data_IF_000799404299
#
_entry.id   IF_000799404299
#
_cell.length_a   1.000
_cell.length_b   1.000
_cell.length_c   1.000
_cell.angle_alpha   90.00
_cell.angle_beta   90.00
_cell.angle_gamma   90.00
#
_symmetry.space_group_name_H-M   'P 1'
#
loop_
_entity.id
_entity.type
_entity.pdbx_description
1 polymer ?
#
# COMPACT_ATOMS: atom_id res chain seq x y z
N UNK A 1 16.79 83.61 28.01
CA UNK A 1 16.86 82.66 29.02
C UNK A 1 15.76 81.52 28.39
N UNK A 2 16.38 80.66 27.39
CA UNK A 2 15.80 79.45 26.36
C UNK A 2 16.18 78.48 26.58
N UNK A 3 14.98 77.42 27.22
CA UNK A 3 15.05 76.02 27.84
C UNK A 3 14.94 74.93 26.61
N UNK A 4 15.73 74.47 26.55
CA UNK A 4 16.12 73.35 25.29
C UNK A 4 15.23 72.03 26.02
N UNK A 5 14.02 71.83 25.60
CA UNK A 5 13.56 70.74 25.81
C UNK A 5 14.19 69.27 24.51
N UNK A 6 15.33 68.67 24.86
CA UNK A 6 15.55 67.25 24.53
C UNK A 6 14.43 65.80 24.50
N UNK A 7 13.96 66.05 23.52
CA UNK A 7 13.15 64.52 23.34
C UNK A 7 14.22 63.65 23.17
N UNK A 8 13.61 62.60 23.99
CA UNK A 8 14.12 61.03 23.69
C UNK A 8 13.55 60.43 22.94
N UNK A 9 13.54 59.93 21.85
CA UNK A 9 13.33 58.59 21.33
C UNK A 9 13.56 57.68 21.94
N UNK A 10 12.65 57.09 22.25
CA UNK A 10 12.80 55.43 22.63
C UNK A 10 12.57 54.66 21.23
N UNK A 11 13.69 54.14 20.45
CA UNK A 11 13.42 53.01 19.54
C UNK A 11 12.97 51.50 20.04
N UNK A 12 11.74 51.39 19.99
CA UNK A 12 11.64 49.63 20.77
C UNK A 12 11.77 48.52 19.26
N UNK A 13 12.64 48.27 19.75
CA UNK A 13 13.34 46.76 18.77
C UNK A 13 12.25 45.78 18.74
N UNK A 14 11.66 45.50 18.15
CA UNK A 14 10.68 44.18 18.27
C UNK A 14 11.52 43.28 17.72
N UNK A 15 12.16 42.35 18.57
CA UNK A 15 12.53 40.83 18.48
C UNK A 15 11.67 40.15 17.67
N UNK A 16 11.48 39.43 16.89
CA UNK A 16 11.01 38.89 15.88
C UNK A 16 11.43 37.13 16.51
N UNK A 17 10.98 36.51 17.65
CA UNK A 17 11.69 35.37 17.85
C UNK A 17 10.88 34.36 16.74
N UNK A 18 11.40 34.11 15.63
CA UNK A 18 11.70 32.94 14.52
C UNK A 18 12.08 31.87 15.56
N UNK A 19 10.89 31.19 16.10
CA UNK A 19 11.05 30.09 16.68
C UNK A 19 11.15 28.98 15.52
N UNK A 20 12.66 28.80 15.26
CA UNK A 20 12.96 27.52 14.59
C UNK A 20 12.75 25.87 15.70
N UNK A 21 11.40 25.68 14.67
CA UNK A 21 10.96 24.35 15.42
C UNK A 21 12.21 23.39 15.02
N UNK A 22 13.02 23.21 15.63
CA UNK A 22 13.85 21.84 15.57
C UNK A 22 13.27 20.80 15.43
N UNK A 23 13.44 20.55 14.15
CA UNK A 23 12.55 18.60 14.73
C UNK A 23 13.51 17.93 15.13
N UNK A 24 13.86 17.42 16.52
CA UNK A 24 14.62 16.55 17.19
C UNK A 24 14.39 15.52 16.54
N UNK A 25 15.61 15.12 15.73
CA UNK A 25 16.10 14.02 15.06
C UNK A 25 16.41 13.17 16.39
N UNK A 26 16.14 12.01 16.17
CA UNK A 26 16.74 11.11 16.65
C UNK A 26 17.97 10.51 16.85
N UNK A 27 18.71 11.49 18.10
CA UNK A 27 20.28 11.45 18.27
C UNK A 27 20.72 9.86 18.25
N UNK A 28 19.80 9.03 18.29
CA UNK A 28 20.33 7.42 18.57
C UNK A 28 20.79 6.63 17.16
N UNK A 29 21.86 6.48 17.39
CA UNK A 29 22.79 5.53 16.44
C UNK A 29 22.20 4.58 15.60
N UNK A 30 22.41 4.59 14.61
CA UNK A 30 21.65 3.72 13.25
C UNK A 30 21.84 2.31 14.16
N UNK A 31 21.33 0.99 14.13
CA UNK A 31 21.55 -0.12 13.96
C UNK A 31 22.05 -0.57 12.51
N UNK A 32 22.50 -1.38 12.74
CA UNK A 32 22.56 -2.10 11.27
C UNK A 32 21.96 -3.60 11.67
N UNK A 33 21.08 -3.66 11.14
CA UNK A 33 20.43 -5.47 10.75
C UNK A 33 21.01 -6.14 9.79
N UNK A 34 20.84 -7.38 9.94
CA UNK A 34 21.06 -8.10 8.86
C UNK A 34 19.64 -8.77 8.38
N UNK A 35 18.87 -8.96 7.52
CA UNK A 35 18.20 -9.55 7.01
C UNK A 35 18.07 -10.56 6.13
N UNK A 36 17.21 -11.63 6.50
CA UNK A 36 17.43 -12.66 5.80
C UNK A 36 16.99 -12.24 3.86
N UNK A 37 17.96 -12.92 2.73
CA UNK A 37 17.23 -12.30 1.64
C UNK A 37 16.18 -13.08 1.15
N UNK A 38 15.78 -12.22 0.95
CA UNK A 38 13.69 -12.42 0.28
C UNK A 38 13.96 -13.49 -0.78
N UNK A 39 12.79 -14.38 -0.86
CA UNK A 39 13.09 -15.41 -2.09
C UNK A 39 12.35 -14.25 -3.38
N UNK A 40 12.99 -15.23 -3.89
CA UNK A 40 12.67 -15.16 -5.47
C UNK A 40 11.23 -14.53 -5.96
N UNK A 41 10.64 -13.88 -6.36
CA UNK A 41 9.15 -14.02 -7.00
C UNK A 41 8.75 -15.25 -7.95
N UNK A 42 7.34 -16.03 -7.60
CA UNK A 42 7.06 -17.10 -8.02
C UNK A 42 6.45 -16.77 -9.42
N UNK A 43 6.85 -17.73 -10.43
CA UNK A 43 6.01 -17.71 -11.40
C UNK A 43 5.28 -18.81 -11.42
N UNK A 44 3.38 -18.26 -11.28
CA UNK A 44 2.40 -19.07 -10.80
C UNK A 44 1.24 -18.50 -12.31
N UNK A 45 0.50 -19.54 -12.45
CA UNK A 45 -0.99 -19.63 -13.21
C UNK A 45 -2.27 -19.68 -12.13
N UNK A 46 -2.90 -18.12 -12.44
CA UNK A 46 -4.23 -18.09 -11.36
C UNK A 46 -5.26 -18.47 -12.37
N UNK A 47 -6.16 -19.46 -11.73
CA UNK A 47 -7.48 -19.47 -12.51
C UNK A 47 -8.58 -18.17 -12.20
N UNK A 48 -8.41 -17.35 -13.72
CA UNK A 48 -9.43 -16.09 -13.52
C UNK A 48 -11.06 -16.00 -12.67
N UNK A 49 -11.49 -17.38 -12.63
CA UNK A 49 -13.06 -17.89 -11.77
C UNK A 49 -12.98 -17.81 -10.74
N UNK A 50 -11.71 -17.99 -10.15
CA UNK A 50 -12.15 -17.84 -8.32
C UNK A 50 -10.71 -16.91 -7.66
N UNK A 51 -10.32 -16.22 -8.54
CA UNK A 51 -9.13 -14.94 -8.42
C UNK A 51 -9.68 -13.27 -8.27
N UNK A 52 -9.70 -12.99 -7.34
CA UNK A 52 -9.68 -11.48 -6.99
C UNK A 52 -8.49 -10.61 -7.29
N UNK A 53 -8.64 -9.82 -7.95
CA UNK A 53 -7.85 -8.11 -7.50
C UNK A 53 -8.07 -7.32 -6.93
N UNK A 54 -7.24 -6.95 -5.72
CA UNK A 54 -7.38 -6.27 -4.33
C UNK A 54 -6.75 -5.27 -5.01
N UNK A 55 -7.31 -3.73 -5.22
CA UNK A 55 -6.60 -2.46 -5.38
C UNK A 55 -7.09 -1.30 -3.82
N UNK A 56 -5.52 -1.52 -3.60
CA UNK A 56 -5.45 -0.57 -2.46
C UNK A 56 -4.90 0.44 -2.34
N UNK A 57 -5.48 1.73 -2.61
CA UNK A 57 -4.92 3.33 -1.78
C UNK A 57 -3.91 3.47 -3.12
N UNK A 58 -4.36 2.97 -4.31
CA UNK A 58 -3.60 3.90 -5.82
C UNK A 58 -4.41 4.97 -5.83
N UNK A 59 -4.05 6.30 -5.28
CA UNK A 59 -5.36 7.21 -5.35
C UNK A 59 -4.20 8.72 -5.45
N UNK A 60 -4.09 9.69 -5.73
CA UNK A 60 -3.83 10.95 -6.20
C UNK A 60 -2.72 11.54 -5.18
N UNK A 61 -3.60 11.62 -4.06
CA UNK A 61 -3.42 12.14 -2.53
C UNK A 61 -2.04 11.27 -2.00
N UNK A 62 -2.50 10.36 -2.20
CA UNK A 62 -1.27 9.53 -1.57
C UNK A 62 0.11 9.62 -2.69
N UNK A 63 0.10 9.25 -3.99
CA UNK A 63 0.91 8.96 -4.87
C UNK A 63 1.48 10.28 -5.35
N UNK A 64 1.31 11.65 -5.23
CA UNK A 64 1.41 12.99 -4.61
C UNK A 64 3.17 12.77 -4.07
N UNK A 65 2.62 12.41 -2.91
CA UNK A 65 3.77 12.34 -2.11
C UNK A 65 4.51 11.15 -1.91
N UNK A 66 4.09 10.41 -2.45
CA UNK A 66 5.10 8.92 -2.56
C UNK A 66 5.68 8.90 -3.96
N UNK A 67 6.76 9.00 -4.11
CA UNK A 67 7.27 9.28 -5.55
C UNK A 67 7.18 7.41 -6.35
N UNK A 68 6.95 6.67 -5.44
CA UNK A 68 7.38 5.23 -5.56
C UNK A 68 6.26 4.67 -6.17
N UNK A 69 5.24 5.36 -6.10
CA UNK A 69 3.85 4.97 -5.83
C UNK A 69 4.12 5.22 -7.77
N UNK A 70 4.62 6.16 -8.38
CA UNK A 70 4.13 7.09 -9.78
C UNK A 70 5.72 5.83 -10.41
N UNK A 71 6.71 5.79 -10.24
CA UNK A 71 7.99 5.93 -10.08
C UNK A 71 8.75 4.41 -10.66
N UNK A 72 7.54 3.61 -9.68
CA UNK A 72 8.36 1.87 -9.94
C UNK A 72 6.55 1.14 -9.73
N UNK A 73 5.58 1.46 -9.47
CA UNK A 73 4.48 0.90 -8.76
C UNK A 73 3.76 0.81 -10.00
N UNK A 74 3.12 1.90 -10.37
CA UNK A 74 2.24 2.11 -11.98
C UNK A 74 2.55 1.75 -13.05
N UNK A 75 3.93 1.70 -13.42
CA UNK A 75 4.53 1.39 -14.94
C UNK A 75 4.42 -0.48 -14.79
N UNK A 76 4.25 -1.14 -13.58
CA UNK A 76 3.73 -2.48 -13.49
C UNK A 76 2.56 -2.64 -13.28
N UNK A 77 2.02 -1.69 -12.42
CA UNK A 77 0.08 -2.39 -12.35
C UNK A 77 -0.75 -1.36 -13.74
N UNK A 78 -0.65 -0.71 -14.27
CA UNK A 78 -0.94 -0.47 -15.64
C UNK A 78 -1.45 -1.73 -17.02
N UNK A 79 -0.27 -2.22 -17.07
CA UNK A 79 -0.35 -3.00 -17.94
C UNK A 79 -1.04 -4.43 -17.73
N UNK A 80 -0.72 -4.47 -15.81
CA UNK A 80 -1.19 -6.00 -15.27
C UNK A 80 -2.68 -5.46 -15.68
N UNK A 81 -3.10 -4.37 -15.09
CA UNK A 81 -4.61 -4.15 -14.71
C UNK A 81 -5.27 -4.44 -15.82
N UNK A 82 -4.97 -3.93 -17.48
CA UNK A 82 -5.35 -4.43 -18.31
C UNK A 82 -5.35 -5.56 -19.13
N UNK A 83 -4.32 -6.86 -18.44
CA UNK A 83 -4.65 -8.22 -18.41
C UNK A 83 -5.50 -8.62 -17.43
N UNK A 84 -5.74 -8.24 -16.07
CA UNK A 84 -6.77 -8.32 -15.07
C UNK A 84 -7.61 -8.40 -15.55
N UNK A 85 -8.29 -7.22 -16.41
CA UNK A 85 -9.84 -7.01 -16.71
C UNK A 85 -9.53 -7.54 -18.06
N UNK A 86 -8.44 -7.97 -18.98
CA UNK A 86 -9.20 -8.89 -19.93
C UNK A 86 -9.58 -10.31 -20.01
N UNK A 87 -8.99 -10.81 -18.34
CA UNK A 87 -8.99 -12.48 -18.10
C UNK A 87 -10.46 -12.60 -17.39
N UNK A 88 -10.81 -11.51 -17.00
CA UNK A 88 -12.48 -11.19 -16.41
C UNK A 88 -12.12 -11.12 -14.98
N UNK A 89 -11.28 -10.62 -14.02
CA UNK A 89 -11.20 -11.33 -12.91
C UNK A 89 -12.53 -10.06 -12.60
N UNK A 90 -12.66 -10.71 -11.06
CA UNK A 90 -13.43 -9.69 -10.26
C UNK A 90 -12.08 -8.60 -9.41
N UNK A 91 -12.82 -7.76 -9.68
CA UNK A 91 -11.56 -6.45 -8.90
C UNK A 91 -12.48 -6.00 -8.01
N UNK A 92 -11.47 -5.61 -6.81
CA UNK A 92 -11.94 -4.72 -6.03
C UNK A 92 -11.03 -3.49 -5.23
N UNK A 93 -11.66 -2.56 -5.13
CA UNK A 93 -10.79 -1.39 -4.43
C UNK A 93 -11.20 -1.16 -3.12
N UNK A 94 -10.09 -0.63 -2.48
CA UNK A 94 -9.79 -0.29 -0.57
C UNK A 94 -9.34 1.05 -0.99
N UNK A 95 -10.50 1.57 -0.04
CA UNK A 95 -9.24 2.91 0.84
C UNK A 95 -10.37 3.82 1.26
N UNK A 96 -10.08 5.07 2.37
CA UNK A 96 -10.72 5.82 2.71
C UNK A 96 -11.58 6.58 2.21
N UNK A 97 -12.70 6.77 2.76
CA UNK A 97 -14.30 7.77 2.32
C UNK A 97 -13.60 8.65 1.41
N UNK A 98 -12.63 9.87 2.24
CA UNK A 98 -11.95 11.16 1.20
C UNK A 98 -11.39 10.63 -0.04
N UNK A 99 -10.66 9.28 -0.24
CA UNK A 99 -10.08 9.21 -1.53
C UNK A 99 -10.86 8.11 -2.29
N UNK A 100 -12.02 7.93 -2.29
CA UNK A 100 -13.09 7.13 -3.05
C UNK A 100 -12.94 7.67 -4.43
N UNK A 101 -13.05 8.75 -4.75
CA UNK A 101 -13.11 9.49 -6.02
C UNK A 101 -11.60 9.85 -6.74
N UNK A 102 -10.71 9.83 -5.96
CA UNK A 102 -8.87 9.97 -6.08
C UNK A 102 -8.24 9.25 -6.57
N UNK A 103 -8.80 8.12 -7.28
CA UNK A 103 -8.26 6.94 -8.19
C UNK A 103 -7.15 7.65 -9.63
N UNK A 104 -5.95 7.05 -9.54
CA UNK A 104 -5.40 7.34 -10.60
C UNK A 104 -5.76 6.61 -11.81
N UNK A 105 -5.92 7.68 -12.90
CA UNK A 105 -6.96 7.35 -13.74
C UNK A 105 -6.35 5.61 -14.90
N UNK A 106 -5.17 5.43 -14.43
CA UNK A 106 -4.54 4.40 -15.26
C UNK A 106 -5.13 3.17 -14.54
N UNK A 107 -5.53 3.04 -13.40
CA UNK A 107 -5.75 1.68 -12.55
C UNK A 107 -7.67 2.41 -11.85
N UNK A 108 -8.93 3.53 -12.11
CA UNK A 108 -9.51 3.74 -11.39
C UNK A 108 -10.62 2.59 -11.97
N UNK A 109 -11.29 2.80 -11.08
CA UNK A 109 -12.90 1.54 -10.70
C UNK A 109 -13.71 1.96 -12.09
N UNK A 110 -13.84 0.46 -12.60
CA UNK A 110 -14.66 0.71 -13.75
C UNK A 110 -16.21 0.30 -13.01
N UNK A 111 -17.58 -0.10 -13.75
CA UNK A 111 -18.74 0.17 -13.25
C UNK A 111 -18.58 -1.64 -12.98
N UNK A 112 -19.29 -1.66 -11.90
CA UNK A 112 -19.60 -3.31 -11.78
C UNK A 112 -18.48 -3.72 -10.38
N UNK A 113 -17.38 -2.97 -10.45
CA UNK A 113 -15.86 -3.21 -9.47
C UNK A 113 -16.42 -3.11 -8.41
N UNK A 114 -16.35 -3.90 -6.98
CA UNK A 114 -16.09 -3.67 -5.62
C UNK A 114 -15.78 -2.78 -5.26
N UNK A 115 -16.56 -1.83 -4.25
CA UNK A 115 -15.87 -0.40 -4.17
C UNK A 115 -15.99 -0.37 -2.43
N UNK A 116 -14.62 -0.49 -1.47
CA UNK A 116 -14.89 -1.15 0.08
C UNK A 116 -14.06 0.54 0.92
N UNK A 117 -14.94 0.72 1.69
CA UNK A 117 -14.34 2.24 2.34
C UNK A 117 -14.85 1.70 3.85
N UNK A 118 -13.22 2.09 4.20
CA UNK A 118 -12.81 1.75 5.70
C UNK A 118 -12.12 2.95 5.82
N UNK A 119 -12.46 3.03 7.24
CA UNK A 119 -10.54 3.65 8.12
C UNK A 119 -9.90 2.82 8.55
N UNK A 120 -9.90 1.67 8.39
CA UNK A 120 -9.07 0.28 8.88
C UNK A 120 -7.92 0.02 7.80
N UNK A 121 -6.61 -0.59 8.73
CA UNK A 121 -6.16 -1.08 7.38
C UNK A 121 -5.81 -2.45 6.92
N UNK A 122 -6.89 -3.14 7.45
CA UNK A 122 -7.84 -4.75 6.81
C UNK A 122 -8.84 -4.09 6.12
N UNK A 123 -9.12 -3.96 4.91
CA UNK A 123 -10.52 -3.83 4.13
C UNK A 123 -11.51 -5.02 4.30
N UNK A 124 -11.14 -5.97 4.98
CA UNK A 124 -12.33 -7.19 5.72
C UNK A 124 -12.72 -6.40 7.14
N UNK A 125 -12.33 -5.44 7.56
CA UNK A 125 -12.97 -5.18 9.16
C UNK A 125 -14.11 -4.12 8.69
N UNK A 126 -14.99 -4.82 9.89
CA UNK A 126 -16.46 -3.83 9.24
C UNK A 126 -17.19 -3.77 8.10
N UNK A 127 -16.56 -4.51 7.14
CA UNK A 127 -17.00 -4.72 5.70
C UNK A 127 -17.48 -6.05 5.16
N UNK A 128 -18.34 -5.36 4.10
CA UNK A 128 -18.82 -6.98 3.43
C UNK A 128 -18.33 -7.28 2.43
N UNK A 129 -16.93 -7.22 2.47
CA UNK A 129 -15.81 -7.70 1.22
C UNK A 129 -15.93 -9.05 1.53
N UNK A 130 -15.66 -9.88 2.67
CA UNK A 130 -15.80 -11.36 2.28
C UNK A 130 -16.73 -12.05 1.95
N UNK A 131 -18.21 -11.90 2.42
CA UNK A 131 -19.63 -11.63 1.47
C UNK A 131 -19.73 -11.33 0.45
N UNK A 132 -19.12 -10.75 -0.34
CA UNK A 132 -19.05 -10.18 -1.27
C UNK A 132 -18.10 -11.19 -2.35
N UNK A 133 -16.93 -11.24 -2.02
CA UNK A 133 -15.93 -12.29 -2.84
C UNK A 133 -16.25 -13.99 -2.74
N UNK A 134 -16.80 -13.92 -1.48
CA UNK A 134 -17.50 -15.29 -1.29
C UNK A 134 -18.41 -15.73 -2.31
N UNK A 135 -19.87 -15.08 -2.05
CA UNK A 135 -20.71 -15.40 -3.28
C UNK A 135 -20.44 -15.11 -4.49
N UNK A 136 -18.85 -14.82 -5.05
CA UNK A 136 -18.59 -14.81 -6.36
C UNK A 136 -17.68 -16.10 -6.65
N UNK A 137 -17.78 -17.38 -5.44
CA UNK A 137 -16.70 -17.68 -5.41
C UNK A 137 -15.30 -18.08 -5.74
N UNK A 138 -15.16 -16.59 -5.18
CA UNK A 138 -13.35 -15.99 -4.96
C UNK A 138 -12.67 -16.91 -4.12
N UNK A 139 -11.57 -17.96 -3.96
CA UNK A 139 -10.50 -18.30 -2.93
C UNK A 139 -8.72 -17.83 -3.01
N UNK A 140 -8.85 -16.87 -4.31
CA UNK A 140 -7.52 -16.60 -4.44
C UNK A 140 -7.55 -15.36 -4.20
N UNK A 141 -6.61 -14.04 -4.23
CA UNK A 141 -6.45 -12.33 -3.77
C UNK A 141 -5.34 -12.52 -4.45
N UNK A 142 -5.37 -11.32 -5.19
CA UNK A 142 -4.31 -10.71 -5.43
C UNK A 142 -3.89 -9.16 -5.21
N UNK A 143 -2.90 -8.83 -3.88
CA UNK A 143 -3.15 -7.73 -3.47
C UNK A 143 -2.20 -7.07 -3.96
N UNK A 144 -2.59 -5.97 -4.50
CA UNK A 144 -1.47 -4.77 -4.98
C UNK A 144 -1.60 -3.02 -4.33
N UNK A 145 -0.86 -2.40 -4.31
CA UNK A 145 -1.42 -0.88 -3.70
C UNK A 145 -0.37 -0.09 -2.70
N UNK A 146 -0.83 0.96 -2.25
CA UNK A 146 0.06 1.27 -1.12
C UNK A 146 -0.45 1.04 0.51
N UNK A 147 0.30 0.75 1.33
CA UNK A 147 1.56 0.63 1.35
C UNK A 147 1.80 -1.59 1.70
N UNK A 148 2.84 -1.96 1.26
CA UNK A 148 3.21 -2.85 1.61
C UNK A 148 3.18 -3.38 3.21
N UNK A 149 3.61 -1.86 4.31
CA UNK A 149 3.97 -2.15 5.58
C UNK A 149 2.64 -2.29 6.12
N UNK A 150 1.27 -1.43 5.23
CA UNK A 150 0.11 -1.07 5.69
C UNK A 150 -0.82 -1.80 5.26
N UNK A 151 -1.85 -0.97 4.16
CA UNK A 151 -3.23 -1.51 3.90
C UNK A 151 -2.91 -3.20 3.49
N UNK A 152 -2.13 -3.43 2.60
CA UNK A 152 -1.63 -4.61 1.46
C UNK A 152 -1.18 -5.51 2.89
N UNK A 153 -0.42 -5.44 3.91
CA UNK A 153 -0.03 -6.57 4.49
C UNK A 153 -1.53 -6.41 5.31
N UNK A 154 -2.16 -6.10 6.25
CA UNK A 154 -3.24 -5.61 6.89
C UNK A 154 -4.31 -6.40 5.81
N UNK A 155 -5.34 -6.22 4.72
CA UNK A 155 -6.04 -6.56 4.26
C UNK A 155 -5.13 -8.28 3.58
N UNK A 156 -4.31 -8.51 3.65
CA UNK A 156 -3.48 -9.75 3.26
C UNK A 156 -3.57 -10.74 4.59
N UNK A 157 -3.36 -10.53 5.58
CA UNK A 157 -3.48 -11.28 6.79
C UNK A 157 -5.27 -11.74 7.22
N UNK A 158 -5.68 -10.51 6.55
CA UNK A 158 -7.03 -10.63 6.94
C UNK A 158 -8.03 -11.75 5.83
N UNK A 159 -7.12 -11.60 4.94
CA UNK A 159 -8.05 -12.47 3.88
C UNK A 159 -7.13 -13.93 3.70
N UNK A 160 -6.15 -14.35 4.80
CA UNK A 160 -5.43 -15.52 5.01
C UNK A 160 -6.59 -16.00 6.00
N UNK A 161 -6.71 -15.03 7.13
CA UNK A 161 -7.56 -16.04 8.30
C UNK A 161 -8.49 -16.05 7.49
N UNK A 162 -9.63 -15.88 6.82
CA UNK A 162 -10.66 -15.88 5.99
C UNK A 162 -10.57 -17.21 4.91
N UNK A 163 -9.23 -17.99 4.78
CA UNK A 163 -9.21 -18.76 3.95
C UNK A 163 -8.91 -18.43 2.26
N UNK A 164 -8.88 -17.24 2.27
CA UNK A 164 -8.18 -16.95 1.17
C UNK A 164 -6.32 -17.08 0.81
N UNK A 165 -5.95 -18.15 -0.27
CA UNK A 165 -4.83 -17.50 -0.86
C UNK A 165 -4.60 -16.38 -1.09
N UNK A 166 -3.28 -15.60 -1.02
CA UNK A 166 -2.82 -14.22 -1.27
C UNK A 166 -1.65 -14.86 -2.47
N UNK A 167 -1.38 -13.58 -3.40
CA UNK A 167 -0.59 -13.48 -4.19
C UNK A 167 -0.26 -11.87 -4.24
N UNK A 168 1.22 -11.96 -4.26
CA UNK A 168 1.83 -9.97 -3.78
C UNK A 168 2.31 -9.97 -4.83
N UNK A 169 2.23 -9.30 -5.47
CA UNK A 169 3.30 -8.50 -7.18
C UNK A 169 4.22 -7.77 -6.65
N UNK A 170 5.32 -7.66 -6.40
CA UNK A 170 6.24 -7.04 -5.70
C UNK A 170 6.72 -5.61 -6.10
N UNK A 171 6.18 -5.96 -7.72
CA UNK A 171 6.51 -4.81 -8.36
C UNK A 171 5.44 -3.92 -8.23
N UNK A 172 4.17 -4.03 -8.06
CA UNK A 172 2.75 -3.35 -7.88
C UNK A 172 2.54 -2.65 -6.18
N UNK A 173 3.59 -2.72 -5.42
CA UNK A 173 3.94 -2.60 -3.66
C UNK A 173 4.46 -2.05 -3.39
N UNK A 174 5.04 -0.75 -2.78
CA UNK A 174 6.24 -0.34 -1.75
C UNK A 174 5.78 -0.27 -0.43
N UNK A 175 7.01 0.65 -0.05
CA UNK A 175 6.48 1.30 1.58
C UNK A 175 7.50 2.82 0.95
N UNK A 176 7.49 3.59 2.41
CA UNK A 176 8.00 5.03 1.61
C UNK A 176 9.56 4.86 1.96
N UNK A 177 10.34 4.06 2.78
CA UNK A 177 11.73 3.50 2.46
C UNK A 177 11.76 1.85 1.98
N UNK A 178 13.31 1.87 1.04
CA UNK A 178 13.20 0.26 0.91
C UNK A 178 13.46 -0.63 2.55
N UNK A 179 13.59 -0.14 3.46
CA UNK A 179 13.65 -0.60 4.54
C UNK A 179 12.34 -1.20 4.99
N UNK A 180 11.27 -0.05 5.19
CA UNK A 180 10.12 -0.38 5.26
C UNK A 180 9.24 -1.39 4.23
N UNK A 181 9.51 -1.39 3.21
CA UNK A 181 9.12 -1.98 1.98
C UNK A 181 9.88 -4.21 2.28
N UNK A 182 10.92 -3.98 2.16
CA UNK A 182 11.42 -5.30 3.35
C UNK A 182 11.42 -5.70 3.88
N UNK A 183 10.63 -5.42 5.74
CA UNK A 183 10.41 -5.30 6.59
C UNK A 183 8.62 -5.91 6.12
N UNK A 184 7.65 -5.27 5.41
CA UNK A 184 6.80 -5.03 5.27
C UNK A 184 6.44 -6.64 4.36
N UNK A 185 7.48 -6.94 3.30
CA UNK A 185 7.23 -8.31 2.59
C UNK A 185 7.92 -9.50 3.89
N UNK A 186 9.08 -9.50 4.34
CA UNK A 186 9.13 -10.30 5.13
C UNK A 186 8.31 -10.51 6.41
N UNK A 187 7.27 -9.58 6.97
CA UNK A 187 6.28 -9.60 7.67
C UNK A 187 4.94 -10.42 7.09
N UNK A 188 4.70 -10.10 5.94
CA UNK A 188 3.68 -10.84 5.13
C UNK A 188 3.77 -12.01 4.96
N UNK A 189 4.70 -12.71 4.20
CA UNK A 189 5.45 -13.96 4.07
C UNK A 189 5.41 -15.13 5.46
N UNK A 190 5.88 -13.98 6.64
CA UNK A 190 5.80 -14.68 7.74
C UNK A 190 4.69 -14.62 8.76
N UNK A 191 3.52 -14.27 7.89
CA UNK A 191 2.47 -14.28 8.64
C UNK A 191 1.25 -15.31 8.36
N UNK A 192 0.26 -15.45 9.60
CA UNK A 192 -0.42 -16.52 9.23
C UNK A 192 0.05 -18.06 9.09
N UNK A 193 -0.30 -18.46 7.97
CA UNK A 193 0.00 -20.22 7.52
C UNK A 193 1.46 -19.70 6.77
N UNK A 194 2.47 -19.01 7.39
CA UNK A 194 4.10 -18.58 7.10
C UNK A 194 4.41 -19.48 5.78
N UNK A 195 4.77 -18.34 4.98
CA UNK A 195 5.37 -19.28 3.45
C UNK A 195 7.12 -18.80 3.14
N UNK A 196 7.91 -18.63 3.95
CA UNK A 196 9.51 -17.96 3.69
C UNK A 196 10.29 -18.43 2.71
N UNK A 197 9.97 -19.55 2.47
CA UNK A 197 10.23 -20.00 0.93
C UNK A 197 9.84 -19.92 0.05
N UNK A 198 8.55 -19.18 -0.52
CA UNK A 198 7.86 -18.81 -1.31
C UNK A 198 7.14 -19.77 -2.39
N UNK A 199 7.07 -21.01 -1.31
CA UNK A 199 6.12 -21.95 -2.04
C UNK A 199 5.26 -21.58 -3.15
N UNK A 200 4.70 -21.86 -4.49
CA UNK A 200 4.15 -21.24 -5.22
C UNK A 200 2.37 -21.55 -5.04
N UNK A 201 1.76 -20.50 -4.78
CA UNK A 201 -0.12 -20.64 -4.25
C UNK A 201 -0.16 -21.89 -2.65
N UNK A 202 1.11 -21.63 -2.31
CA UNK A 202 0.71 -22.28 -0.67
C UNK A 202 -0.82 -22.03 -0.13
N UNK A 203 -1.15 -23.07 0.21
CA UNK A 203 -3.14 -22.48 0.48
C UNK A 203 -2.88 -21.49 2.15
N UNK A 204 -3.90 -20.98 1.74
CA UNK A 204 -3.83 -19.64 3.34
C UNK A 204 -2.66 -19.02 3.30
N UNK A 205 -1.73 -18.82 2.49
CA UNK A 205 -0.50 -17.97 2.60
C UNK A 205 -0.46 -17.15 1.34
N UNK A 206 0.72 -16.73 1.52
CA UNK A 206 1.20 -15.49 0.85
C UNK A 206 2.50 -15.64 -0.20
N UNK A 207 1.94 -16.03 -1.23
CA UNK A 207 2.89 -15.97 -2.58
C UNK A 207 3.32 -14.32 -2.94
N UNK A 208 4.72 -14.35 -2.98
CA UNK A 208 5.01 -13.06 -3.79
C UNK A 208 5.53 -13.57 -4.90
N UNK A 209 5.12 -12.75 -6.02
CA UNK A 209 5.12 -12.86 -7.58
C UNK A 209 5.57 -11.70 -7.70
N UNK A 210 5.44 -11.24 -9.36
CA UNK A 210 5.95 -10.35 -10.25
C UNK A 210 4.77 -10.12 -10.97
N UNK A 211 4.30 -9.36 -11.58
CA UNK A 211 3.08 -8.89 -12.77
C UNK A 211 3.47 -9.66 -14.31
N UNK A 212 5.07 -10.10 -14.39
CA UNK A 212 4.99 -10.26 -15.47
C UNK A 212 5.64 -12.46 -15.31
N UNK A 213 5.61 -12.21 -14.16
CA UNK A 213 5.21 -13.54 -13.65
C UNK A 213 4.00 -14.89 -13.49
N UNK A 214 2.73 -13.63 -13.45
CA UNK A 214 1.63 -14.20 -13.68
C UNK A 214 0.92 -14.20 -14.78
N UNK A 215 0.50 -15.56 -14.87
CA UNK A 215 -0.70 -15.89 -16.11
C UNK A 215 -1.99 -16.86 -15.74
N UNK A 216 -2.97 -15.89 -16.76
CA UNK A 216 -4.61 -16.27 -16.22
C UNK A 216 -4.81 -17.33 -17.10
N UNK A 217 -5.84 -18.37 -16.57
CA UNK A 217 -6.01 -19.00 -16.84
C UNK A 217 -8.04 -19.35 -16.80
#
# INVERSE_FOLDING_TARGET
MTRLRTVLLTSSILLALCGVVAQAQSDKPMQTLQMPAMPDPARITLNSKITALMVLDYVEDICATQPKCKSQMLPAMTPFMERVRKAGLIVAYGTRAQNMTHWLKEVAPAEGDIKIVNTAQDRFYNTDLDKLLKAKGITTMIMVGWKISGSVTYTSVGAMIRDYTVVIPVDTTAASTDYETAIGFYNVLNSGNANLTNEPLKPKSVTLSRTDLIAFQ
#
